data_IF_118182028572
#
_entry.id   IF_118182028572
#
_cell.length_a   1.000
_cell.length_b   1.000
_cell.length_c   1.000
_cell.angle_alpha   90.00
_cell.angle_beta   90.00
_cell.angle_gamma   90.00
#
_symmetry.space_group_name_H-M   'P 1'
#
loop_
_entity.id
_entity.type
_entity.pdbx_description
1 polymer ?
#
# COMPACT_ATOMS: atom_id res chain seq x y z
N UNK A 1 12.73 49.05 71.30
CA UNK A 1 12.23 47.69 70.58
C UNK A 1 11.70 47.70 69.65
N UNK A 2 10.27 48.36 69.14
CA UNK A 2 9.51 48.10 68.19
C UNK A 2 9.95 48.53 66.54
N UNK A 3 10.64 49.06 66.60
CA UNK A 3 11.74 49.22 65.07
C UNK A 3 12.29 48.16 64.42
N UNK A 4 13.17 47.22 65.35
CA UNK A 4 14.20 46.29 65.30
C UNK A 4 13.26 45.04 64.76
N UNK A 5 12.07 44.82 65.24
CA UNK A 5 10.60 43.99 64.99
C UNK A 5 10.28 43.99 63.66
N UNK A 6 9.88 45.56 63.14
CA UNK A 6 9.47 45.57 62.04
C UNK A 6 10.21 45.37 61.06
N UNK A 7 11.60 45.89 60.87
CA UNK A 7 12.93 45.78 59.89
C UNK A 7 12.81 43.74 59.90
N UNK A 8 12.95 43.11 60.81
CA UNK A 8 12.91 41.58 60.52
C UNK A 8 11.50 41.05 60.14
N UNK A 9 10.41 41.51 60.00
CA UNK A 9 9.16 41.27 59.55
C UNK A 9 9.20 41.60 58.14
N UNK A 10 9.84 43.11 57.59
CA UNK A 10 9.94 43.49 56.47
C UNK A 10 10.85 42.56 55.60
N UNK A 11 11.61 42.13 56.05
CA UNK A 11 13.01 41.00 55.48
C UNK A 11 12.37 40.05 55.06
N UNK A 12 11.54 39.23 56.51
CA UNK A 12 11.11 37.98 56.15
C UNK A 12 9.78 38.23 55.07
N UNK A 13 9.21 38.78 55.21
CA UNK A 13 8.10 39.15 53.77
C UNK A 13 8.66 39.24 52.38
N UNK A 14 9.95 40.05 52.28
CA UNK A 14 10.06 40.10 50.88
C UNK A 14 11.60 38.77 50.44
N UNK A 15 12.01 37.96 51.58
CA UNK A 15 12.25 36.80 51.44
C UNK A 15 10.98 35.71 50.68
N UNK A 16 10.22 35.96 51.31
CA UNK A 16 9.17 34.68 51.34
C UNK A 16 8.01 35.26 49.65
N UNK A 17 8.34 36.60 49.58
CA UNK A 17 8.22 36.89 48.22
C UNK A 17 9.01 36.65 46.89
N UNK A 18 10.00 36.48 47.26
CA UNK A 18 11.35 35.80 45.94
C UNK A 18 11.38 34.83 45.88
N UNK A 19 11.30 34.12 47.49
CA UNK A 19 11.16 32.57 47.11
C UNK A 19 9.94 32.31 45.97
N UNK A 20 8.45 32.85 46.49
CA UNK A 20 7.48 32.40 45.45
C UNK A 20 7.42 33.08 44.50
N UNK A 21 8.00 34.43 44.27
CA UNK A 21 8.21 34.17 42.50
C UNK A 21 9.06 33.12 41.98
N UNK A 22 10.26 33.19 42.47
CA UNK A 22 11.66 32.20 41.58
C UNK A 22 10.70 31.08 41.54
N UNK A 23 10.28 30.10 42.72
CA UNK A 23 9.14 29.07 42.39
C UNK A 23 8.20 29.05 41.39
N UNK A 24 7.57 30.69 41.04
CA UNK A 24 6.89 30.55 40.25
C UNK A 24 7.34 30.83 38.39
N UNK A 25 8.53 31.52 38.80
CA UNK A 25 9.39 31.86 37.26
C UNK A 25 9.73 30.19 36.92
N UNK A 26 10.69 29.59 38.01
CA UNK A 26 10.90 28.09 37.86
C UNK A 26 9.96 27.29 37.25
N UNK A 27 8.36 27.65 37.25
CA UNK A 27 7.25 26.89 36.86
C UNK A 27 7.03 27.25 35.95
N UNK A 28 6.71 28.67 35.30
CA UNK A 28 6.61 28.92 34.27
C UNK A 28 7.74 27.95 33.07
N UNK A 29 9.06 28.56 33.61
CA UNK A 29 10.01 27.99 32.35
C UNK A 29 9.94 26.91 32.06
N UNK A 30 9.58 25.61 33.44
CA UNK A 30 9.48 24.40 33.45
C UNK A 30 8.01 23.91 32.47
N UNK A 31 7.50 24.49 32.02
CA UNK A 31 5.79 24.81 31.68
C UNK A 31 5.84 25.36 29.78
N UNK A 32 7.17 26.10 29.85
CA UNK A 32 7.16 26.60 28.51
C UNK A 32 8.16 25.52 27.81
N UNK A 33 9.04 24.72 28.52
CA UNK A 33 10.41 24.09 28.01
C UNK A 33 9.27 22.72 27.85
N UNK A 34 8.06 22.00 28.86
CA UNK A 34 7.38 20.95 28.11
C UNK A 34 6.59 21.59 26.86
N UNK A 35 6.13 22.57 27.01
CA UNK A 35 5.39 22.71 25.85
C UNK A 35 5.98 22.56 24.48
N UNK A 36 7.31 23.54 24.12
CA UNK A 36 8.06 23.09 23.36
C UNK A 36 8.46 21.97 23.14
N UNK A 37 9.09 21.29 24.30
CA UNK A 37 9.06 19.50 23.70
C UNK A 37 8.11 18.92 23.51
N UNK A 38 7.27 18.97 23.63
CA UNK A 38 5.82 18.54 23.27
C UNK A 38 5.68 18.55 21.71
N UNK A 39 5.72 19.99 21.32
CA UNK A 39 5.53 20.73 20.07
C UNK A 39 6.92 20.22 19.29
N UNK A 40 7.65 19.79 19.61
CA UNK A 40 9.20 19.77 18.69
C UNK A 40 8.82 17.97 18.75
N UNK A 41 8.29 17.53 19.51
CA UNK A 41 8.00 15.69 19.41
C UNK A 41 6.32 15.07 18.69
N UNK A 42 5.63 16.29 18.10
CA UNK A 42 4.37 16.14 17.64
C UNK A 42 4.64 16.70 16.45
N UNK A 43 5.55 17.83 15.53
CA UNK A 43 6.23 17.83 14.49
C UNK A 43 7.00 16.83 13.98
N UNK A 44 7.93 16.32 14.95
CA UNK A 44 8.51 15.04 14.41
C UNK A 44 8.36 14.36 13.65
N UNK A 45 7.29 13.27 14.86
CA UNK A 45 6.19 12.56 14.26
C UNK A 45 5.21 12.72 13.04
N UNK A 46 4.74 14.01 12.77
CA UNK A 46 4.08 14.36 11.59
C UNK A 46 5.30 14.16 10.38
N UNK A 47 6.69 14.82 10.89
CA UNK A 47 7.09 15.19 9.56
C UNK A 47 7.70 13.15 9.60
N UNK A 48 8.18 12.16 10.15
CA UNK A 48 8.40 11.04 10.20
C UNK A 48 7.18 10.12 9.68
N UNK A 49 5.89 10.36 9.92
CA UNK A 49 4.32 10.44 9.30
C UNK A 49 4.36 10.25 7.66
N UNK A 50 4.95 11.77 7.21
CA UNK A 50 4.62 12.50 5.87
C UNK A 50 6.11 12.23 5.25
N UNK A 51 6.83 11.26 5.65
CA UNK A 51 8.14 10.65 5.38
C UNK A 51 7.66 9.45 4.36
N UNK A 52 7.25 8.27 5.95
CA UNK A 52 7.28 7.33 5.49
C UNK A 52 6.02 6.96 4.29
N UNK A 53 5.03 7.91 4.69
CA UNK A 53 3.95 7.78 3.59
C UNK A 53 4.24 8.19 1.94
N UNK A 54 5.39 9.09 1.91
CA UNK A 54 5.86 9.56 0.78
C UNK A 54 6.70 8.88 0.42
N UNK A 55 7.83 7.55 1.09
CA UNK A 55 8.28 6.15 0.56
C UNK A 55 7.22 5.63 0.03
N UNK A 56 5.96 5.03 0.46
CA UNK A 56 4.84 4.27 0.06
C UNK A 56 4.54 4.39 -0.90
N UNK A 57 4.21 5.94 -1.41
CA UNK A 57 3.80 6.68 -2.05
C UNK A 57 4.58 6.22 -3.78
N UNK A 58 6.34 6.50 -3.71
CA UNK A 58 7.21 6.41 -4.66
C UNK A 58 7.42 4.81 -4.81
N UNK A 59 6.86 4.00 -3.44
CA UNK A 59 7.46 2.40 -3.49
C UNK A 59 6.17 1.98 -4.64
N UNK A 60 4.53 2.56 -4.09
CA UNK A 60 3.45 1.79 -5.50
C UNK A 60 3.68 2.61 -6.55
N UNK A 61 3.81 3.39 -7.00
CA UNK A 61 4.19 4.28 -8.08
C UNK A 61 4.90 3.40 -9.09
N UNK A 62 6.49 3.37 -8.34
CA UNK A 62 7.34 1.84 -8.79
C UNK A 62 6.70 0.88 -8.96
N UNK A 63 6.24 0.08 -8.53
CA UNK A 63 5.60 -1.17 -8.52
C UNK A 63 4.61 -1.48 -9.49
N UNK A 64 4.04 -0.22 -9.61
CA UNK A 64 2.66 0.14 -10.73
C UNK A 64 3.35 0.41 -12.14
N UNK A 65 4.72 1.04 -12.10
CA UNK A 65 5.28 1.35 -12.97
C UNK A 65 5.87 -0.15 -13.37
N UNK A 66 6.29 -0.90 -12.62
CA UNK A 66 7.13 -1.85 -13.59
C UNK A 66 5.89 -3.25 -13.68
N UNK A 67 5.08 -3.26 -13.38
CA UNK A 67 3.80 -3.90 -13.60
C UNK A 67 3.06 -3.67 -14.91
N UNK A 68 3.14 -2.50 -15.36
CA UNK A 68 2.77 -2.17 -16.77
C UNK A 68 3.70 -2.52 -17.77
N UNK A 69 4.69 -2.16 -17.50
CA UNK A 69 6.08 -2.26 -18.32
C UNK A 69 6.02 -4.04 -18.50
N UNK A 70 5.87 -4.78 -17.38
CA UNK A 70 5.68 -6.52 -17.70
C UNK A 70 4.27 -7.28 -18.34
N UNK A 71 3.44 -6.18 -18.05
CA UNK A 71 2.57 -6.50 -18.89
C UNK A 71 2.51 -6.49 -20.45
N UNK A 72 3.13 -5.04 -20.81
CA UNK A 72 3.78 -4.74 -22.03
C UNK A 72 4.48 -6.00 -22.64
N UNK A 73 5.48 -6.06 -21.96
CA UNK A 73 6.44 -7.48 -22.12
C UNK A 73 5.33 -8.77 -22.43
N UNK A 74 4.38 -9.21 -21.74
CA UNK A 74 3.52 -9.96 -21.94
C UNK A 74 2.29 -10.10 -23.35
N UNK A 75 2.38 -8.85 -23.50
CA UNK A 75 1.66 -8.94 -24.45
C UNK A 75 2.06 -8.86 -25.99
N UNK A 76 3.22 -8.31 -26.34
CA UNK A 76 4.34 -8.88 -27.55
C UNK A 76 4.46 -10.30 -27.03
N UNK A 77 4.65 -10.89 -26.05
CA UNK A 77 5.21 -12.38 -25.67
C UNK A 77 3.74 -13.17 -26.48
N UNK A 78 2.13 -12.64 -26.08
CA UNK A 78 1.49 -13.04 -26.34
C UNK A 78 1.47 -13.31 -28.28
N UNK A 79 1.37 -11.85 -28.50
CA UNK A 79 1.75 -11.40 -30.22
C UNK A 79 2.32 -12.14 -30.51
N UNK A 80 3.78 -12.59 -30.36
CA UNK A 80 4.90 -13.31 -30.46
C UNK A 80 4.56 -15.13 -30.71
N UNK A 81 3.58 -15.47 -29.60
CA UNK A 81 3.16 -16.73 -29.54
C UNK A 81 2.07 -16.98 -30.54
N UNK A 82 1.47 -15.85 -30.40
CA UNK A 82 0.40 -16.23 -31.84
C UNK A 82 0.76 -15.84 -33.35
N UNK A 83 1.88 -15.64 -33.46
CA UNK A 83 2.35 -15.43 -34.92
C UNK A 83 3.23 -16.78 -35.23
N UNK A 84 3.94 -17.39 -34.09
CA UNK A 84 4.60 -18.56 -34.16
C UNK A 84 3.56 -19.50 -34.17
N UNK A 85 2.37 -19.51 -33.99
CA UNK A 85 1.57 -20.80 -33.72
C UNK A 85 0.68 -20.73 -35.48
N UNK A 86 0.29 -19.33 -35.62
CA UNK A 86 -0.14 -18.65 -37.26
C UNK A 86 0.71 -19.61 -38.27
N UNK A 87 2.24 -19.31 -38.00
CA UNK A 87 3.04 -20.16 -38.61
C UNK A 87 3.25 -21.20 -38.70
N UNK A 88 3.71 -21.93 -37.93
CA UNK A 88 2.93 -23.41 -37.49
C UNK A 88 2.24 -24.13 -38.12
N UNK A 89 1.18 -23.52 -37.98
CA UNK A 89 -0.66 -23.86 -38.92
C UNK A 89 -0.15 -23.32 -40.41
N UNK A 90 0.52 -22.75 -40.63
CA UNK A 90 0.62 -22.49 -42.59
C UNK A 90 1.45 -22.87 -42.91
N UNK A 91 2.63 -23.46 -41.75
CA UNK A 91 3.88 -24.60 -42.57
C UNK A 91 3.11 -25.91 -42.72
N UNK A 92 2.08 -26.27 -41.74
CA UNK A 92 1.70 -27.58 -42.05
C UNK A 92 0.57 -27.61 -43.40
N UNK A 93 -0.67 -26.91 -43.07
CA UNK A 93 -1.19 -26.95 -44.36
C UNK A 93 -0.64 -26.60 -45.71
N UNK A 94 -0.01 -25.60 -45.39
CA UNK A 94 0.67 -25.35 -47.07
C UNK A 94 1.91 -26.31 -47.31
N UNK A 95 2.80 -26.83 -46.86
CA UNK A 95 3.75 -27.48 -46.69
C UNK A 95 3.23 -29.05 -47.43
N UNK A 96 2.38 -29.49 -46.24
CA UNK A 96 1.70 -30.57 -45.82
C UNK A 96 0.93 -31.05 -46.86
N UNK A 97 0.05 -30.15 -47.44
CA UNK A 97 -1.65 -30.39 -47.94
C UNK A 97 -1.18 -30.04 -49.43
N UNK A 98 -0.10 -29.47 -50.08
CA UNK A 98 0.32 -29.71 -51.56
C UNK A 98 1.39 -30.41 -52.06
N UNK A 99 1.56 -31.86 -50.75
CA UNK A 99 1.81 -33.06 -51.25
C UNK A 99 3.70 -33.20 -50.95
N UNK A 100 3.94 -33.06 -49.88
CA UNK A 100 5.48 -33.32 -49.53
C UNK A 100 5.40 -33.66 -47.77
N UNK A 101 5.04 -34.85 -46.80
CA UNK A 101 6.23 -35.77 -47.12
C UNK A 101 5.48 -37.52 -46.93
N UNK A 102 6.07 -38.27 -46.46
CA UNK A 102 5.88 -39.82 -46.52
C UNK A 102 4.25 -40.17 -46.02
N UNK A 103 3.37 -40.94 -46.61
CA UNK A 103 2.31 -41.40 -46.35
C UNK A 103 2.63 -42.39 -44.83
N UNK A 104 2.09 -42.12 -43.98
CA UNK A 104 2.84 -43.61 -42.90
C UNK A 104 2.50 -44.70 -43.16
N UNK A 105 3.81 -45.32 -43.05
CA UNK A 105 3.42 -46.83 -43.69
C UNK A 105 3.22 -47.69 -42.36
N UNK A 106 2.77 -47.49 -41.45
CA UNK A 106 2.21 -48.04 -40.50
C UNK A 106 1.35 -47.32 -39.73
N UNK A 107 0.37 -47.75 -38.78
CA UNK A 107 -1.01 -47.17 -38.30
C UNK A 107 -0.02 -46.59 -36.67
N UNK A 108 0.96 -47.44 -36.50
CA UNK A 108 1.58 -46.96 -35.24
C UNK A 108 2.62 -45.23 -35.40
N UNK A 109 3.02 -45.71 -37.02
CA UNK A 109 3.70 -44.12 -37.44
C UNK A 109 2.71 -43.21 -37.57
N UNK A 110 1.25 -43.72 -37.96
CA UNK A 110 0.09 -42.50 -38.04
C UNK A 110 -0.35 -41.79 -36.87
N UNK A 111 -0.18 -42.65 -35.64
CA UNK A 111 -0.42 -42.42 -34.54
C UNK A 111 0.37 -41.25 -33.94
N UNK A 112 1.95 -41.73 -33.71
CA UNK A 112 2.98 -41.12 -33.42
C UNK A 112 3.05 -39.40 -34.26
N UNK A 113 2.51 -39.81 -35.54
CA UNK A 113 2.45 -38.79 -36.61
C UNK A 113 1.11 -37.86 -35.60
N UNK A 114 0.08 -38.28 -35.58
CA UNK A 114 -1.09 -37.42 -35.24
C UNK A 114 -0.47 -36.69 -33.91
N UNK A 115 0.00 -37.57 -32.98
CA UNK A 115 -0.17 -37.18 -31.71
C UNK A 115 1.08 -35.47 -31.71
N UNK A 116 2.04 -35.81 -32.15
CA UNK A 116 3.14 -34.90 -32.17
C UNK A 116 2.43 -33.65 -33.09
N UNK A 117 1.85 -33.83 -33.95
CA UNK A 117 0.80 -32.53 -34.54
C UNK A 117 -0.28 -32.24 -33.67
N UNK A 118 -1.11 -32.63 -33.10
CA UNK A 118 -2.06 -32.77 -32.12
C UNK A 118 -1.73 -31.84 -30.67
N UNK A 119 -0.33 -32.29 -30.28
CA UNK A 119 0.49 -31.92 -29.36
C UNK A 119 1.08 -30.66 -29.41
N UNK A 120 1.53 -30.16 -30.50
CA UNK A 120 1.93 -28.58 -31.20
C UNK A 120 0.82 -27.31 -30.62
N UNK A 121 0.12 -27.96 -31.29
CA UNK A 121 -1.08 -27.11 -31.58
C UNK A 121 -1.73 -27.00 -29.98
N UNK A 122 -1.95 -28.03 -29.10
CA UNK A 122 -2.61 -27.98 -28.28
C UNK A 122 -1.26 -27.53 -27.17
N UNK A 123 -0.01 -27.31 -27.27
CA UNK A 123 1.16 -26.64 -26.42
C UNK A 123 1.14 -25.18 -26.85
N UNK A 124 0.89 -24.71 -28.09
CA UNK A 124 0.78 -23.42 -28.23
C UNK A 124 -0.49 -22.20 -27.38
N UNK A 125 -2.08 -23.35 -27.77
CA UNK A 125 -2.79 -23.18 -27.51
C UNK A 125 -2.84 -22.81 -26.13
N UNK A 126 -2.29 -23.70 -25.59
CA UNK A 126 -2.01 -23.43 -23.56
C UNK A 126 -1.37 -22.19 -23.19
N UNK A 127 -0.08 -22.17 -24.68
CA UNK A 127 0.80 -21.05 -24.05
C UNK A 127 0.23 -19.41 -24.06
N UNK A 128 -0.58 -19.69 -25.32
CA UNK A 128 -1.51 -18.18 -25.66
C UNK A 128 -2.54 -17.88 -24.38
N UNK A 129 -3.21 -19.17 -23.98
CA UNK A 129 -4.19 -18.88 -22.20
C UNK A 129 -2.88 -18.40 -21.27
N UNK A 130 -1.51 -18.95 -21.15
CA UNK A 130 -0.87 -18.47 -19.81
C UNK A 130 -0.37 -17.50 -20.51
N UNK A 131 0.11 -16.68 -21.10
CA UNK A 131 0.60 -15.62 -21.69
C UNK A 131 -0.41 -14.62 -21.18
N UNK A 132 -2.20 -14.72 -21.63
CA UNK A 132 -3.45 -13.69 -21.55
C UNK A 132 -3.30 -13.64 -20.14
N UNK A 133 -3.14 -15.07 -18.73
CA UNK A 133 -3.42 -14.97 -17.79
C UNK A 133 -2.54 -13.86 -16.76
N UNK A 134 -1.22 -13.93 -17.27
CA UNK A 134 -0.58 -12.84 -17.14
C UNK A 134 -0.31 -11.58 -16.95
N UNK A 135 -1.08 -11.24 -18.59
CA UNK A 135 -1.01 -10.00 -19.05
C UNK A 135 -2.12 -9.74 -18.02
N UNK A 136 -3.28 -10.62 -17.66
CA UNK A 136 -4.89 -9.24 -16.79
C UNK A 136 -3.78 -10.07 -15.37
N UNK A 137 -3.07 -10.53 -15.20
CA UNK A 137 -2.93 -10.34 -13.78
C UNK A 137 -1.89 -8.85 -13.08
N UNK A 138 -0.88 -9.04 -14.37
CA UNK A 138 0.13 -7.78 -14.13
C UNK A 138 -1.06 -6.88 -14.38
N UNK A 139 -2.00 -6.37 -15.55
CA UNK A 139 -2.53 -5.38 -15.66
C UNK A 139 -3.30 -4.88 -13.90
N UNK A 140 -4.00 -6.36 -13.20
CA UNK A 140 -4.41 -5.70 -11.93
C UNK A 140 -3.84 -5.30 -10.94
N UNK A 141 -2.60 -5.66 -10.95
CA UNK A 141 -1.51 -5.82 -10.18
C UNK A 141 -0.89 -4.19 -10.42
N UNK A 142 -0.76 -3.55 -11.86
CA UNK A 142 -0.70 -2.17 -12.05
C UNK A 142 -2.27 -1.18 -11.18
N UNK A 143 -3.25 -1.51 -11.54
CA UNK A 143 -4.47 -0.52 -11.39
C UNK A 143 -4.42 -0.52 -9.88
N UNK A 144 -4.42 -1.87 -9.34
CA UNK A 144 -3.88 -1.65 -7.67
C UNK A 144 -3.26 -1.10 -7.28
N UNK A 145 -1.81 -1.44 -7.53
CA UNK A 145 -0.72 -0.33 -7.01
C UNK A 145 -0.77 0.94 -7.82
N UNK A 146 -1.43 1.60 -8.52
CA UNK A 146 -1.67 3.36 -8.94
C UNK A 146 -2.85 3.51 -7.81
N UNK A 147 -4.18 2.92 -7.69
CA UNK A 147 -4.94 3.39 -7.13
C UNK A 147 -3.87 3.43 -5.41
N UNK A 148 -3.39 2.47 -4.96
CA UNK A 148 -2.94 3.03 -3.38
C UNK A 148 -1.81 4.01 -3.49
N UNK A 149 -1.24 4.15 -4.68
CA UNK A 149 -0.22 5.41 -4.68
C UNK A 149 -1.45 7.02 -4.43
N UNK A 150 -2.62 6.78 -5.44
CA UNK A 150 -3.55 8.17 -5.55
C UNK A 150 -3.78 8.02 -3.89
N UNK A 151 -4.73 6.86 -3.07
CA UNK A 151 -4.51 7.18 -1.59
C UNK A 151 -3.45 7.53 -1.02
N UNK A 152 -2.93 7.59 -1.42
CA UNK A 152 -1.67 8.04 -0.52
C UNK A 152 -0.95 9.20 -0.93
N UNK A 153 -0.82 10.06 -2.00
CA UNK A 153 -0.69 11.28 -2.43
C UNK A 153 -1.62 12.08 -2.07
N UNK A 154 -3.06 11.99 -2.20
CA UNK A 154 -4.48 12.37 -1.59
C UNK A 154 -4.82 12.49 -0.05
N UNK A 155 -4.28 11.33 0.50
CA UNK A 155 -4.35 11.74 1.96
C UNK A 155 -3.24 12.75 2.43
N UNK A 156 -2.02 13.03 1.66
CA UNK A 156 -1.31 14.13 2.33
C UNK A 156 -1.52 15.19 2.21
N UNK A 157 -1.76 15.68 0.93
CA UNK A 157 -2.58 16.45 0.44
C UNK A 157 -4.06 17.25 0.90
N UNK A 158 -4.96 16.40 1.75
CA UNK A 158 -5.93 16.44 2.66
C UNK A 158 -5.42 17.04 3.80
N UNK A 159 -4.12 15.95 4.41
CA UNK A 159 -3.52 16.22 5.76
C UNK A 159 -3.09 17.57 5.75
N UNK A 160 -2.64 18.51 4.59
CA UNK A 160 -2.40 19.56 4.66
C UNK A 160 -2.86 20.59 4.28
N UNK A 161 -4.66 20.17 3.84
CA UNK A 161 -5.47 21.38 3.78
C UNK A 161 -6.47 21.46 4.69
N UNK A 162 -6.64 20.40 5.71
CA UNK A 162 -7.32 20.94 7.31
C UNK A 162 -6.63 21.05 8.06
N UNK A 163 -7.36 21.93 8.95
CA UNK A 163 -6.62 22.72 9.99
C UNK A 163 -7.13 21.84 11.43
N UNK A 164 -8.33 20.86 11.23
CA UNK A 164 -8.97 20.50 12.30
C UNK A 164 -8.12 18.92 12.74
N UNK A 165 -7.46 18.91 13.39
CA UNK A 165 -6.59 17.71 14.01
C UNK A 165 -7.25 16.17 14.06
N UNK A 166 -8.93 16.71 14.52
CA UNK A 166 -9.80 15.72 14.80
C UNK A 166 -10.22 14.90 13.10
N UNK A 167 -10.27 16.00 12.39
CA UNK A 167 -10.90 15.56 11.09
C UNK A 167 -9.45 15.16 10.43
N UNK A 168 -8.13 16.37 10.39
CA UNK A 168 -7.20 15.00 10.03
C UNK A 168 -7.11 13.62 10.63
N UNK A 169 -7.21 13.00 11.68
CA UNK A 169 -6.82 11.71 11.72
C UNK A 169 -7.93 11.42 11.63
N UNK A 170 -9.24 11.16 11.13
CA UNK A 170 -10.09 10.48 10.68
C UNK A 170 -9.92 10.34 8.53
N UNK A 171 -9.22 11.06 8.00
CA UNK A 171 -8.83 11.44 6.55
C UNK A 171 -8.10 10.34 7.01
N UNK A 172 -6.81 10.46 8.04
CA UNK A 172 -5.94 9.65 7.87
C UNK A 172 -6.00 8.11 7.87
N UNK A 173 -7.35 7.55 8.91
CA UNK A 173 -7.77 6.71 8.96
C UNK A 173 -8.56 6.11 7.87
N UNK A 174 -9.50 6.81 6.88
CA UNK A 174 -10.15 6.48 5.61
C UNK A 174 -9.28 6.50 4.51
N UNK A 175 -8.19 7.36 4.23
CA UNK A 175 -7.36 6.96 3.03
C UNK A 175 -6.46 5.72 3.42
N UNK A 176 -5.89 5.17 4.67
CA UNK A 176 -5.06 4.36 5.19
C UNK A 176 -6.21 3.01 4.73
N UNK A 177 -6.94 2.99 5.62
CA UNK A 177 -7.93 2.33 5.14
C UNK A 177 -8.29 1.96 3.04
N UNK A 178 -8.61 3.03 2.64
CA UNK A 178 -8.47 2.48 1.21
C UNK A 178 -7.59 1.95 -0.13
N UNK A 179 -6.34 2.43 0.90
CA UNK A 179 -5.22 1.88 0.61
C UNK A 179 -4.72 0.35 0.88
N UNK A 180 -5.04 -0.12 2.07
CA UNK A 180 -4.95 -1.49 2.67
C UNK A 180 -6.25 -1.86 1.65
N UNK A 181 -7.09 -1.91 1.09
CA UNK A 181 -8.53 -2.63 0.59
C UNK A 181 -7.66 -3.13 -0.91
N UNK A 182 -8.17 -3.87 -1.02
CA UNK A 182 -8.52 -4.85 -2.19
C UNK A 182 -9.51 -4.29 -3.44
N UNK A 183 -8.90 -3.22 -4.13
CA UNK A 183 -10.54 -2.70 -5.24
C UNK A 183 -10.22 -3.92 -6.35
N UNK A 184 -11.39 -4.10 -6.64
CA UNK A 184 -12.46 -5.29 -7.74
C UNK A 184 -11.54 -4.99 -8.94
N UNK A 185 -10.82 -5.06 -9.98
CA UNK A 185 -10.29 -4.95 -11.25
C UNK A 185 -11.21 -5.53 -12.05
N UNK A 186 -11.15 -4.98 -13.35
CA UNK A 186 -12.42 -5.69 -14.25
C UNK A 186 -10.84 -7.12 -14.74
N UNK A 187 -10.06 -7.08 -14.17
CA UNK A 187 -8.69 -7.77 -14.54
C UNK A 187 -9.25 -9.30 -14.32
N UNK A 188 -9.63 -9.52 -12.59
CA UNK A 188 -9.60 -10.64 -12.31
C UNK A 188 -10.93 -10.55 -11.82
N UNK A 189 -11.54 -11.44 -12.44
CA UNK A 189 -13.13 -11.78 -12.05
C UNK A 189 -13.18 -13.23 -11.79
N UNK A 190 -13.42 -13.35 -10.65
CA UNK A 190 -13.23 -14.88 -10.23
C UNK A 190 -13.00 -15.34 -8.80
N UNK A 191 -12.17 -14.31 -7.71
CA UNK A 191 -11.87 -14.67 -6.31
C UNK A 191 -12.10 -13.36 -5.39
N UNK A 192 -12.83 -12.62 -6.26
CA UNK A 192 -12.47 -11.45 -4.64
C UNK A 192 -13.67 -11.55 -3.84
N UNK A 193 -14.33 -12.30 -3.51
CA UNK A 193 -15.38 -12.61 -2.27
C UNK A 193 -14.24 -13.78 -1.16
N UNK A 194 -13.35 -14.10 -1.75
CA UNK A 194 -12.61 -14.87 -0.69
C UNK A 194 -11.22 -13.79 0.40
N UNK A 195 -11.02 -13.10 -0.09
CA UNK A 195 -10.24 -12.53 0.71
C UNK A 195 -10.48 -10.70 1.03
N UNK A 196 -11.69 -10.33 1.16
CA UNK A 196 -12.35 -9.33 2.34
C UNK A 196 -12.20 -9.83 3.38
N UNK A 197 -11.64 -11.33 3.44
CA UNK A 197 -12.12 -11.84 5.28
C UNK A 197 -10.69 -11.67 5.82
N UNK A 198 -9.33 -11.15 5.26
CA UNK A 198 -8.50 -10.83 6.18
C UNK A 198 -8.25 -9.82 7.09
N UNK A 199 -9.03 -8.54 6.80
CA UNK A 199 -9.15 -6.91 6.96
C UNK A 199 -9.40 -7.31 8.95
N UNK A 200 -10.23 -8.26 9.49
CA UNK A 200 -10.64 -7.99 10.64
C UNK A 200 -8.93 -8.31 11.62
N UNK A 201 -7.94 -9.45 10.78
CA UNK A 201 -7.25 -9.52 12.10
C UNK A 201 -6.37 -8.31 12.73
N UNK A 202 -6.41 -7.22 11.63
CA UNK A 202 -5.10 -6.02 11.80
C UNK A 202 -5.91 -5.10 12.74
N UNK A 203 -7.41 -4.81 12.20
CA UNK A 203 -8.23 -4.40 13.32
C UNK A 203 -8.29 -4.78 14.53
N UNK A 204 -8.57 -6.29 14.75
CA UNK A 204 -9.11 -6.54 16.26
C UNK A 204 -7.44 -6.53 16.73
N UNK A 205 -6.21 -6.74 16.34
CA UNK A 205 -4.63 -6.18 16.73
C UNK A 205 -4.79 -5.06 17.57
N UNK A 206 -4.59 -4.12 16.22
CA UNK A 206 -5.17 -2.58 16.93
C UNK A 206 -5.79 -2.07 18.02
N UNK A 207 -7.21 -2.78 18.26
CA UNK A 207 -8.09 -2.47 19.07
C UNK A 207 -6.99 -3.03 19.70
N UNK A 208 -6.59 -4.32 20.48
CA UNK A 208 -6.22 -5.52 21.64
C UNK A 208 -4.80 -4.48 21.76
N UNK A 209 -3.94 -3.68 21.25
CA UNK A 209 -3.28 -3.03 22.07
C UNK A 209 -3.38 -1.28 22.71
N UNK A 210 -5.00 -1.11 22.98
CA UNK A 210 -5.66 0.10 23.13
C UNK A 210 -5.56 -0.11 24.59
N UNK A 211 -4.82 0.34 25.71
CA UNK A 211 -5.38 0.46 26.91
C UNK A 211 -6.64 1.20 27.41
N UNK A 212 -7.56 -0.40 28.25
CA UNK A 212 -9.02 0.27 28.19
C UNK A 212 -9.31 1.39 28.87
N UNK A 213 -9.59 2.79 27.93
CA UNK A 213 -9.63 4.03 28.67
C UNK A 213 -11.29 3.65 29.59
N UNK A 214 -10.49 4.10 30.91
CA UNK A 214 -11.68 4.07 31.98
C UNK A 214 -12.95 4.36 31.97
N UNK A 215 -13.79 3.12 32.11
CA UNK A 215 -15.45 3.64 32.16
C UNK A 215 -15.51 3.95 33.92
N UNK A 216 -15.15 5.38 34.17
CA UNK A 216 -16.24 5.92 35.58
C UNK A 216 -17.64 6.14 35.33
N UNK A 217 -18.03 5.07 35.96
CA UNK A 217 -19.55 5.29 36.19
C UNK A 217 -19.99 6.57 36.50
N UNK A 218 -21.31 7.31 36.07
CA UNK A 218 -22.01 8.45 36.63
C UNK A 218 -22.65 8.23 38.48
N UNK A 219 -22.63 9.54 39.12
CA UNK A 219 -22.60 9.53 40.44
C UNK A 219 -23.94 9.02 40.83
#
# INVERSE_FOLDING_TARGET
MAGDLLGRVQHWLSGARDEYNATKEARESAERELATATEAARVARELAGAAGAAEFTAAFRNQAAAAKSSSETWLWATGVTFVLSALATLTFVVLHGYGIPPSPTSTADAIIYLGWRVGTVGLLFGASVWCGRHYRAHRHNHEVNQHREACLENMQAFQRAVEDQAVKDMVVLEFSRAAAQGMPTGFISGRADARADMSPQVLSLATRQAPALGTRPPA
#
